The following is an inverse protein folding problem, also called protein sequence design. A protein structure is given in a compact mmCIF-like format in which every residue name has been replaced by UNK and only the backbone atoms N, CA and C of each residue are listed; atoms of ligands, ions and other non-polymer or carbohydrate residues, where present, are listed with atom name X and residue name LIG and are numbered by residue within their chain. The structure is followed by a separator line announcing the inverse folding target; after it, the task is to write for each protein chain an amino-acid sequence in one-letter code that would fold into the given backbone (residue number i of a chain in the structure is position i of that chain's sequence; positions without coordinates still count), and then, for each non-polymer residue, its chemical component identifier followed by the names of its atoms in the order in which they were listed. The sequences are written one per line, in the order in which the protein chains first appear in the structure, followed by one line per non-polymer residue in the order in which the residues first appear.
data_IF_402768262754
#
_entry.id   IF_402768262754
#
_cell.length_a   1.000
_cell.length_b   1.000
_cell.length_c   1.000
_cell.angle_alpha   90.00
_cell.angle_beta   90.00
_cell.angle_gamma   90.00
#
_symmetry.space_group_name_H-M   'P 1'
#
loop_
_entity.id
_entity.type
_entity.pdbx_description
1 polymer ?
#
# COMPACT_ATOMS: atom_id res chain seq x y z
N UNK A 1 3.47 -28.58 9.51
CA UNK A 1 1.95 -28.34 9.95
C UNK A 1 1.15 -27.11 9.96
N UNK A 2 0.88 -26.33 9.41
CA UNK A 2 0.14 -25.04 9.94
C UNK A 2 -1.19 -25.49 11.12
N UNK A 3 -0.73 -25.28 11.92
CA UNK A 3 -2.08 -24.83 13.09
C UNK A 3 -2.58 -23.53 12.79
N UNK A 4 -3.80 -23.55 12.35
CA UNK A 4 -5.21 -22.29 12.11
C UNK A 4 -5.06 -21.95 13.82
N UNK A 5 -4.56 -21.04 14.42
CA UNK A 5 -4.78 -20.49 16.11
C UNK A 5 -5.90 -19.71 15.72
N UNK A 6 -6.56 -19.52 17.07
CA UNK A 6 -8.12 -18.38 16.83
C UNK A 6 -7.71 -16.97 16.70
N UNK A 7 -6.19 -17.37 17.16
CA UNK A 7 -5.59 -15.32 17.15
C UNK A 7 -6.01 -15.41 15.34
N UNK A 8 -6.03 -15.94 14.57
CA UNK A 8 -6.25 -15.56 12.88
C UNK A 8 -6.39 -13.88 12.31
N UNK A 9 -7.62 -13.45 13.42
CA UNK A 9 -8.35 -12.69 13.32
C UNK A 9 -7.54 -11.29 13.75
N UNK A 10 -6.77 -11.31 14.67
CA UNK A 10 -5.88 -10.50 15.34
C UNK A 10 -4.36 -10.40 14.71
N UNK A 11 -4.16 -11.45 13.88
CA UNK A 11 -3.18 -11.70 12.45
C UNK A 11 -3.80 -10.36 11.50
N UNK A 12 -4.82 -10.48 10.96
CA UNK A 12 -5.89 -9.93 10.09
C UNK A 12 -5.25 -8.12 10.00
N UNK A 13 -5.49 -7.87 11.42
CA UNK A 13 -5.49 -7.00 11.12
C UNK A 13 -4.24 -5.77 11.30
N UNK A 14 -2.98 -6.67 11.23
CA UNK A 14 -1.54 -6.16 10.50
C UNK A 14 -1.24 -6.02 9.23
N UNK A 15 -2.18 -6.05 8.85
CA UNK A 15 -2.44 -6.46 6.80
C UNK A 15 -2.34 -5.45 6.17
N UNK A 16 -3.78 -4.90 7.45
CA UNK A 16 -4.52 -3.73 7.09
C UNK A 16 -3.32 -2.29 7.19
N UNK A 17 -3.66 -1.57 5.83
CA UNK A 17 -2.52 -0.22 5.98
C UNK A 17 -2.70 0.56 7.46
N UNK A 18 -3.93 0.76 7.70
CA UNK A 18 -4.18 1.58 8.99
C UNK A 18 -4.31 0.84 10.19
N UNK A 19 -3.18 1.64 11.01
CA UNK A 19 -2.96 1.35 12.80
C UNK A 19 -3.60 2.33 13.21
N UNK A 20 -4.11 1.75 14.50
CA UNK A 20 -4.91 2.58 15.04
C UNK A 20 -4.43 3.54 15.48
N UNK A 21 -3.44 4.38 15.36
CA UNK A 21 -3.62 5.57 15.53
C UNK A 21 -3.52 6.82 14.42
N UNK A 22 -4.16 6.31 13.30
CA UNK A 22 -4.59 6.84 12.44
C UNK A 22 -6.48 7.20 12.67
N UNK A 23 -6.52 8.38 11.96
CA UNK A 23 -8.19 8.78 11.73
C UNK A 23 -8.07 8.54 10.11
N UNK A 24 -9.39 7.89 9.83
CA UNK A 24 -9.86 8.02 8.66
C UNK A 24 -11.47 8.73 8.33
N UNK A 25 -11.65 9.09 7.10
CA UNK A 25 -13.18 8.95 6.77
C UNK A 25 -14.34 7.58 6.82
N UNK A 26 -13.74 6.41 7.76
CA UNK A 26 -14.54 5.36 7.62
C UNK A 26 -14.38 4.14 6.59
N UNK A 27 -13.77 4.83 5.46
CA UNK A 27 -13.56 3.92 4.36
C UNK A 27 -11.79 3.43 4.37
N UNK A 28 -11.71 2.22 3.75
CA UNK A 28 -10.06 1.75 3.96
C UNK A 28 -9.70 2.40 2.23
N UNK A 29 -8.65 3.01 2.12
CA UNK A 29 -8.54 3.93 1.30
C UNK A 29 -8.65 5.31 1.13
N UNK A 30 -9.14 5.86 2.20
CA UNK A 30 -9.33 7.23 2.60
C UNK A 30 -8.74 7.77 3.17
N UNK A 31 -8.62 9.27 2.61
CA UNK A 31 -7.78 9.93 3.69
C UNK A 31 -7.57 9.69 4.93
N UNK A 32 -6.30 9.77 5.45
CA UNK A 32 -5.89 9.74 6.72
C UNK A 32 -5.36 10.71 7.57
N UNK A 33 -5.75 10.96 9.06
CA UNK A 33 -4.44 11.76 9.44
C UNK A 33 -3.81 10.76 10.82
N UNK A 34 -2.59 11.09 11.22
CA UNK A 34 -2.25 10.41 12.30
C UNK A 34 -2.41 11.60 13.35
N UNK A 35 -2.97 10.27 14.25
CA UNK A 35 -3.17 11.20 15.72
C UNK A 35 -1.71 11.59 16.58
N UNK A 36 -0.80 10.51 16.03
CA UNK A 36 0.26 10.31 17.03
C UNK A 36 1.46 11.70 15.98
N UNK A 37 1.69 12.90 16.94
CA UNK A 37 2.87 13.38 16.05
C UNK A 37 4.04 13.14 15.69
N UNK A 38 4.39 13.69 14.26
CA UNK A 38 5.58 12.57 13.70
C UNK A 38 6.11 14.25 13.30
N UNK A 39 7.54 13.82 13.41
CA UNK A 39 8.25 15.10 13.07
C UNK A 39 9.21 14.16 11.80
N UNK A 40 9.37 14.88 10.91
CA UNK A 40 9.72 14.61 9.08
C UNK A 40 11.30 14.27 9.59
N UNK A 41 11.81 13.34 9.29
CA UNK A 41 13.09 12.94 8.91
C UNK A 41 13.38 12.90 7.86
N UNK A 42 12.93 13.45 7.14
CA UNK A 42 13.09 13.57 5.53
C UNK A 42 13.87 15.44 5.32
N UNK A 43 15.61 15.09 4.57
CA UNK A 43 16.13 16.26 4.13
C UNK A 43 15.50 16.72 2.66
N UNK A 44 15.24 17.78 2.50
CA UNK A 44 15.15 18.52 1.30
C UNK A 44 12.94 18.71 1.45
N UNK A 45 12.53 19.03 -0.05
CA UNK A 45 10.94 19.30 -0.04
C UNK A 45 10.18 18.47 0.20
N UNK A 46 9.56 18.54 0.96
CA UNK A 46 8.32 18.07 1.46
C UNK A 46 6.84 18.70 1.01
N UNK A 47 6.26 18.12 0.44
CA UNK A 47 5.00 18.61 -0.21
C UNK A 47 3.92 18.62 1.36
N UNK A 48 3.84 17.45 2.67
CA UNK A 48 2.99 17.51 3.33
C UNK A 48 1.92 16.79 3.32
N UNK A 49 1.91 16.33 1.82
CA UNK A 49 0.17 15.34 1.77
C UNK A 49 0.98 13.91 1.72
N UNK A 50 0.79 13.64 2.81
CA UNK A 50 1.14 12.24 3.70
C UNK A 50 -0.06 11.38 3.83
N UNK A 51 -2.03 12.42 3.39
CA UNK A 51 -2.72 11.19 3.71
C UNK A 51 -3.15 10.20 2.89
N UNK A 52 -2.29 9.91 2.15
CA UNK A 52 -2.50 8.52 1.78
C UNK A 52 -1.14 7.48 1.96
N UNK A 53 -0.10 7.98 2.24
CA UNK A 53 1.18 7.04 2.44
C UNK A 53 0.63 5.78 3.14
N UNK A 54 -0.28 5.24 3.64
CA UNK A 54 -0.26 4.10 4.64
C UNK A 54 -0.99 3.26 4.04
N UNK A 55 -1.57 3.90 2.86
CA UNK A 55 -1.84 2.59 0.98
C UNK A 55 -0.92 2.71 0.17
N UNK A 56 0.08 3.05 0.33
CA UNK A 56 1.58 2.87 -0.73
C UNK A 56 2.20 1.97 -0.07
N UNK A 57 2.65 1.39 -0.98
CA UNK A 57 3.95 0.32 -1.46
C UNK A 57 5.09 0.83 -1.63
N UNK A 58 6.15 0.92 0.04
CA UNK A 58 7.35 1.69 -0.11
C UNK A 58 8.72 0.94 -0.27
N UNK A 59 9.69 1.50 -1.48
CA UNK A 59 10.31 0.82 -1.57
C UNK A 59 11.28 0.24 -0.41
N UNK A 60 11.41 1.07 1.48
CA UNK A 60 11.72 0.31 2.42
C UNK A 60 11.29 -0.88 2.87
N UNK A 61 10.12 -1.26 2.58
CA UNK A 61 9.52 -2.49 3.16
C UNK A 61 9.41 -3.37 2.56
N UNK A 62 9.77 -2.83 1.29
CA UNK A 62 10.24 -4.26 0.02
C UNK A 62 11.04 -5.27 0.15
N UNK A 63 10.39 -6.76 0.18
CA UNK A 63 10.88 -7.96 0.82
C UNK A 63 11.14 -8.69 -0.37
N UNK A 64 12.44 -8.66 -0.07
CA UNK A 64 13.69 -9.35 -1.28
C UNK A 64 13.33 -10.97 -0.55
N UNK A 65 12.78 -12.11 -1.46
CA UNK A 65 12.89 -13.48 -0.79
C UNK A 65 14.10 -14.21 -1.81
N UNK A 66 14.37 -15.28 -0.49
CA UNK A 66 15.97 -15.52 -1.08
C UNK A 66 15.91 -17.37 -0.32
N UNK A 67 14.78 -17.52 -0.84
CA UNK A 67 14.15 -19.19 -0.43
C UNK A 67 14.78 -20.51 -1.63
N UNK A 68 14.34 -21.45 -1.30
CA UNK A 68 14.70 -22.71 -2.35
C UNK A 68 13.31 -23.02 -2.49
N UNK A 69 12.71 -22.96 -1.79
CA UNK A 69 11.06 -23.08 -2.45
C UNK A 69 10.23 -21.60 -2.82
N UNK A 70 9.74 -21.72 -4.10
CA UNK A 70 8.76 -20.48 -4.07
C UNK A 70 8.03 -19.98 -3.12
N UNK A 71 7.43 -18.68 -2.85
CA UNK A 71 6.66 -18.58 -1.40
C UNK A 71 5.67 -17.31 -2.45
N UNK A 72 4.11 -18.15 -2.24
CA UNK A 72 3.34 -17.44 -2.69
C UNK A 72 2.37 -16.66 -1.33
N UNK A 73 2.10 -15.65 -1.05
CA UNK A 73 0.99 -15.59 -0.32
C UNK A 73 -0.34 -14.60 -0.82
N UNK A 74 -1.03 -14.98 -1.12
CA UNK A 74 -2.46 -14.33 -1.32
C UNK A 74 -3.90 -14.27 -0.37
N UNK A 75 -4.00 -12.89 -0.07
CA UNK A 75 -5.15 -12.76 0.82
C UNK A 75 -6.45 -12.10 -0.37
N UNK A 76 -7.19 -12.16 0.05
CA UNK A 76 -8.47 -11.41 -0.02
C UNK A 76 -9.72 -11.26 0.72
N UNK A 77 -10.19 -10.27 0.80
CA UNK A 77 -11.38 -9.98 1.88
C UNK A 77 -12.32 -9.23 0.83
N UNK A 78 -13.63 -9.69 0.73
CA UNK A 78 -14.78 -9.23 0.44
C UNK A 78 -16.29 -8.63 1.47
N UNK A 79 -16.03 -7.45 1.02
CA UNK A 79 -17.37 -7.09 1.72
C UNK A 79 -18.55 -6.56 1.13
N UNK A 80 -19.73 -6.00 1.61
CA UNK A 80 -20.85 -5.97 0.88
C UNK A 80 -20.77 -5.00 -0.61
N UNK A 81 -21.69 -4.91 -0.97
CA UNK A 81 -21.38 -4.23 -2.76
C UNK A 81 -20.36 -4.70 -3.66
N UNK A 82 -19.12 -3.95 -3.79
CA UNK A 82 -17.91 -3.93 -4.53
C UNK A 82 -17.10 -4.10 -4.04
N UNK A 83 -17.06 -4.01 -1.96
CA UNK A 83 -15.47 -3.70 -1.52
C UNK A 83 -14.32 -5.15 -1.63
N UNK A 84 -13.66 -4.70 -1.76
CA UNK A 84 -12.55 -6.15 -1.65
C UNK A 84 -11.23 -4.65 -1.56
N UNK A 85 -10.52 -6.37 -1.10
CA UNK A 85 -9.36 -5.90 -0.64
C UNK A 85 -8.55 -6.98 -1.20
N UNK A 86 -7.07 -7.07 -1.91
CA UNK A 86 -6.59 -8.24 -2.31
C UNK A 86 -5.34 -7.89 -2.39
N UNK A 87 -4.24 -8.74 -1.40
CA UNK A 87 -3.08 -8.58 -1.76
C UNK A 87 -2.30 -9.63 -2.21
N UNK A 88 -1.00 -9.67 -2.51
CA UNK A 88 -0.48 -10.90 -2.98
C UNK A 88 1.36 -10.50 -2.80
N UNK A 89 1.74 -11.89 -2.33
CA UNK A 89 3.24 -11.53 -2.44
C UNK A 89 3.60 -12.70 -3.04
N UNK A 90 4.87 -12.72 -3.29
CA UNK A 90 5.55 -13.85 -4.76
C UNK A 90 7.01 -13.73 -4.42
N UNK A 91 7.59 -14.92 -3.94
CA UNK A 91 9.04 -14.95 -4.11
C UNK A 91 9.44 -16.11 -4.42
N UNK A 92 10.57 -16.13 -5.67
CA UNK A 92 11.36 -16.98 -6.18
C UNK A 92 12.36 -16.85 -6.53
N UNK A 93 13.47 -18.04 -6.19
CA UNK A 93 14.76 -17.90 -6.15
C UNK A 93 15.02 -18.90 -7.53
N UNK A 94 15.95 -18.17 -8.41
CA UNK A 94 16.43 -19.33 -9.83
C UNK A 94 17.40 -19.58 -9.75
N UNK A 95 18.13 -20.24 -10.89
CA UNK A 95 19.57 -20.83 -11.01
C UNK A 95 20.19 -19.74 -11.04
N UNK A 96 22.00 -19.75 -10.62
CA UNK A 96 22.75 -18.69 -10.14
C UNK A 96 22.35 -17.44 -9.45
N UNK A 97 21.75 -17.29 -8.23
CA UNK A 97 21.50 -16.37 -7.74
C UNK A 97 20.55 -15.34 -8.09
N UNK A 98 20.17 -15.73 -8.93
CA UNK A 98 18.94 -14.33 -9.17
C UNK A 98 17.97 -14.90 -8.41
N UNK A 99 17.03 -13.85 -7.57
CA UNK A 99 15.52 -14.33 -7.06
C UNK A 99 14.70 -12.69 -7.28
N UNK A 100 13.68 -13.37 -8.02
CA UNK A 100 12.82 -12.44 -8.17
C UNK A 100 11.59 -12.27 -6.89
N UNK A 101 10.96 -11.01 -6.60
CA UNK A 101 9.74 -11.10 -5.30
C UNK A 101 9.18 -10.00 -6.53
N UNK A 102 7.50 -10.20 -5.80
CA UNK A 102 6.42 -9.38 -6.16
C UNK A 102 5.60 -8.76 -5.37
N UNK A 103 5.20 -7.94 -4.92
CA UNK A 103 4.14 -7.59 -4.11
C UNK A 103 2.99 -6.54 -4.91
N UNK A 104 1.83 -7.01 -4.75
CA UNK A 104 0.94 -6.82 -5.46
C UNK A 104 0.13 -5.97 -4.24
N UNK A 105 -0.86 -4.72 -4.05
CA UNK A 105 -1.96 -4.53 -3.15
C UNK A 105 -2.98 -3.83 -4.14
N UNK A 106 -4.74 -4.27 -4.24
CA UNK A 106 -5.68 -3.51 -4.81
C UNK A 106 -6.46 -3.51 -3.61
N UNK A 107 -7.12 -2.61 -3.62
CA UNK A 107 -8.16 -1.63 -3.15
C UNK A 107 -8.99 -1.17 -3.37
N UNK A 108 -10.68 -1.68 -3.87
CA UNK A 108 -11.70 -1.51 -4.03
C UNK A 108 -12.55 -0.96 -3.26
N UNK A 109 -13.50 0.35 -2.40
CA UNK A 109 -14.23 0.51 -1.68
C UNK A 109 -15.27 1.49 -2.50
N UNK A 110 -16.69 0.97 -2.11
CA UNK A 110 -17.79 2.09 -2.74
C UNK A 110 -17.85 2.91 -1.52
N UNK A 111 -18.06 3.19 -0.24
CA UNK A 111 -18.24 4.09 0.64
C UNK A 111 -19.83 3.84 0.98
N UNK A 112 -20.31 4.77 1.85
CA UNK A 112 -21.76 4.43 2.74
C UNK A 112 -22.67 5.54 1.69
N UNK A 113 -21.50 6.80 1.78
CA UNK A 113 -22.27 7.53 1.42
C UNK A 113 -21.98 8.41 -0.19
N UNK A 114 -22.79 9.54 -1.05
CA UNK A 114 -22.56 9.50 -2.51
C UNK A 114 -21.15 9.65 -2.36
N UNK A 115 -20.51 9.83 -3.78
CA UNK A 115 -19.25 10.19 -4.18
C UNK A 115 -18.31 9.50 -3.16
N UNK A 116 -17.78 8.24 -2.61
CA UNK A 116 -17.12 7.93 -1.51
C UNK A 116 -16.01 7.05 -1.87
N UNK A 117 -16.53 6.92 -3.26
CA UNK A 117 -15.22 5.81 -3.66
C UNK A 117 -14.02 5.71 -3.71
N UNK A 118 -13.28 4.83 -3.46
CA UNK A 118 -11.83 4.31 -3.37
C UNK A 118 -11.40 3.51 -3.99
N UNK A 119 -9.58 3.83 -4.93
CA UNK A 119 -9.37 2.21 -5.80
C UNK A 119 -7.94 3.11 -5.74
N UNK A 120 -7.31 2.34 -4.89
CA UNK A 120 -5.82 1.82 -4.74
C UNK A 120 -5.23 0.68 -5.58
N UNK A 121 -4.08 0.58 -5.93
CA UNK A 121 -3.37 -0.09 -6.56
C UNK A 121 -2.41 0.31 -6.39
N UNK A 122 -1.20 -0.99 -5.95
CA UNK A 122 0.14 -0.88 -5.78
C UNK A 122 0.85 -2.22 -6.16
N UNK A 123 2.15 -1.85 -6.61
CA UNK A 123 2.29 -3.07 -7.69
C UNK A 123 4.23 -2.72 -7.63
N UNK A 124 5.17 -3.89 -7.03
CA UNK A 124 6.55 -3.63 -6.84
C UNK A 124 6.64 -5.26 -6.95
N UNK A 125 7.73 -4.84 -8.09
CA UNK A 125 8.70 -5.89 -8.09
C UNK A 125 10.46 -5.93 -8.15
N UNK A 126 11.12 -6.53 -7.59
CA UNK A 126 12.24 -6.66 -7.21
C UNK A 126 13.18 -8.23 -8.19
N UNK A 127 14.05 -7.34 -8.02
CA UNK A 127 15.18 -8.38 -8.42
C UNK A 127 16.26 -8.46 -7.71
N UNK A 128 17.21 -9.36 -6.80
CA UNK A 128 17.94 -9.74 -6.36
C UNK A 128 19.02 -10.65 -7.03
N UNK A 129 19.76 -10.33 -7.19
CA UNK A 129 21.31 -10.96 -7.79
C UNK A 129 22.19 -10.99 -6.64
N UNK A 130 22.64 -12.44 -6.02
CA UNK A 130 23.20 -13.25 -5.31
C UNK A 130 24.24 -13.64 -6.19
N UNK A 131 25.59 -12.98 -6.12
CA UNK A 131 26.50 -13.94 -6.93
C UNK A 131 27.61 -15.03 -6.42
N UNK A 132 27.04 -15.49 -6.88
CA UNK A 132 27.71 -17.05 -6.31
C UNK A 132 29.25 -17.44 -5.82
N UNK A 133 30.37 -16.40 -6.16
CA UNK A 133 31.10 -15.61 -5.96
C UNK A 133 31.06 -15.11 -4.23
N UNK A 134 29.97 -14.65 -4.11
CA UNK A 134 30.05 -13.91 -2.72
C UNK A 134 30.48 -12.49 -2.83
N UNK A 135 30.92 -12.28 -3.77
CA UNK A 135 31.83 -10.97 -4.19
C UNK A 135 30.98 -9.73 -4.18
N UNK A 136 29.63 -10.00 -4.87
CA UNK A 136 29.05 -8.80 -5.68
C UNK A 136 27.33 -9.11 -5.17
N UNK A 137 26.91 -8.31 -4.67
CA UNK A 137 24.78 -8.11 -5.02
C UNK A 137 24.30 -7.42 -5.67
N UNK A 138 23.53 -7.09 -6.48
CA UNK A 138 22.57 -6.47 -6.68
C UNK A 138 21.39 -6.43 -6.75
N UNK A 139 20.21 -5.34 -6.40
CA UNK A 139 18.77 -5.04 -5.89
C UNK A 139 18.49 -3.96 -6.82
N UNK A 140 17.59 -4.55 -7.24
CA UNK A 140 16.75 -3.97 -8.28
C UNK A 140 15.13 -3.74 -7.82
N UNK A 141 14.56 -2.69 -7.71
CA UNK A 141 13.46 -2.90 -7.20
C UNK A 141 12.73 -1.78 -8.33
N UNK A 142 11.21 -1.34 -8.76
CA UNK A 142 10.33 -1.04 -9.38
C UNK A 142 9.18 -0.96 -8.61
N UNK A 143 8.69 0.12 -8.55
CA UNK A 143 7.52 0.26 -7.51
C UNK A 143 6.40 1.15 -8.07
N UNK A 144 4.93 1.09 -8.57
CA UNK A 144 3.74 2.10 -8.74
C UNK A 144 2.83 1.50 -7.98
N UNK A 145 2.36 3.40 -7.42
CA UNK A 145 1.01 2.99 -6.70
C UNK A 145 0.27 3.46 -7.73
N UNK A 146 -1.01 3.62 -7.68
CA UNK A 146 -2.24 4.47 -8.02
C UNK A 146 -2.87 4.93 -7.69
N UNK A 147 -3.53 5.48 -6.80
CA UNK A 147 -4.90 6.46 -5.72
C UNK A 147 -5.94 7.12 -6.71
N UNK A 148 -6.91 6.80 -6.53
CA UNK A 148 -8.54 7.56 -7.00
C UNK A 148 -9.37 7.48 -6.41
N UNK A 149 -9.38 8.95 -5.62
CA UNK A 149 -9.90 8.81 -4.25
C UNK A 149 -11.63 10.01 -4.46
N UNK A 150 -12.50 9.70 -5.16
CA UNK A 150 -13.61 10.68 -5.04
C UNK A 150 -14.04 11.51 -3.62
N UNK A 151 -13.97 12.66 -4.09
CA UNK A 151 -14.21 13.79 -2.98
C UNK A 151 -15.67 14.57 -2.62
N UNK A 152 -16.13 14.12 -1.48
CA UNK A 152 -17.74 14.32 -1.41
C UNK A 152 -17.81 16.03 -0.88
N UNK A 153 -16.84 16.26 0.12
CA UNK A 153 -16.89 16.86 0.68
C UNK A 153 -17.38 16.91 2.16
N UNK A 154 -18.15 15.72 2.61
CA UNK A 154 -18.43 15.50 4.01
C UNK A 154 -20.06 15.42 3.69
N UNK A 155 -21.05 15.51 4.15
CA UNK A 155 -22.37 15.46 4.68
C UNK A 155 -22.96 16.78 4.48
N UNK A 156 -23.72 17.13 3.54
CA UNK A 156 -24.39 18.55 3.78
C UNK A 156 -25.04 18.83 4.89
N UNK A 157 -26.22 17.73 5.49
CA UNK A 157 -27.37 17.60 6.64
C UNK A 157 -27.19 16.99 7.67
N UNK A 158 -26.49 16.77 8.78
CA UNK A 158 -25.73 15.98 9.31
C UNK A 158 -27.04 14.95 10.17
N UNK A 159 -28.55 15.80 9.92
CA UNK A 159 -29.64 15.44 10.59
C UNK A 159 -30.23 14.04 10.15
N UNK A 160 -29.87 13.97 8.30
CA UNK A 160 -29.82 13.21 7.34
C UNK A 160 -29.17 11.96 7.73
N UNK A 161 -28.36 12.35 8.73
CA UNK A 161 -27.93 10.56 9.24
C UNK A 161 -28.43 10.01 9.70
N UNK A 162 -28.99 8.49 9.63
CA UNK A 162 -29.72 7.91 10.32
C UNK A 162 -30.69 8.12 10.30
N UNK A 163 -31.26 8.66 9.20
CA UNK A 163 -32.68 9.09 8.98
C UNK A 163 -33.51 8.05 8.22
N UNK A 164 -34.29 7.13 8.69
CA UNK A 164 -34.91 6.45 7.59
C UNK A 164 -35.56 6.42 6.86
N UNK A 165 -35.99 8.14 6.16
CA UNK A 165 -36.15 8.45 5.22
C UNK A 165 -35.47 8.85 4.39
N UNK A 166 -33.95 8.84 4.18
CA UNK A 166 -32.95 8.86 3.46
C UNK A 166 -32.13 7.43 3.92
N UNK A 167 -31.73 7.13 2.92
CA UNK A 167 -30.87 6.17 2.29
C UNK A 167 -29.69 6.55 2.37
N UNK A 168 -28.38 5.84 3.04
CA UNK A 168 -26.95 6.86 3.18
C UNK A 168 -26.57 6.81 1.89
N UNK A 169 -26.82 6.17 1.28
CA UNK A 169 -26.48 6.30 -0.79
C UNK A 169 -27.30 7.94 -1.20
N UNK A 170 -28.10 8.37 -0.99
CA UNK A 170 -28.68 9.20 -1.40
C UNK A 170 -28.92 10.95 -0.28
N UNK A 171 -27.94 10.63 0.82
CA UNK A 171 -27.66 11.95 1.90
C UNK A 171 -27.02 12.60 0.91
N UNK A 172 -27.00 13.94 0.87
CA UNK A 172 -26.77 15.05 -0.05
C UNK A 172 -25.41 15.39 0.59
N UNK A 173 -24.18 15.72 -0.40
CA UNK A 173 -23.14 15.99 0.01
C UNK A 173 -22.70 17.23 -0.41
N UNK A 174 -21.51 18.01 0.11
CA UNK A 174 -20.99 19.11 -0.30
C UNK A 174 -20.78 19.41 -1.57
N UNK A 175 -19.92 18.29 -2.06
CA UNK A 175 -19.32 18.45 -3.71
C UNK A 175 -20.48 17.97 -4.75
N UNK A 176 -21.40 17.25 -4.54
CA UNK A 176 -22.25 16.33 -4.99
C UNK A 176 -23.92 16.52 -4.33
N UNK A 177 -25.20 16.86 -5.05
CA UNK A 177 -26.40 16.68 -4.50
C UNK A 177 -27.18 15.31 -5.12
N UNK A 178 -26.50 15.07 -6.51
CA UNK A 178 -26.87 13.77 -6.91
C UNK A 178 -26.07 12.72 -7.09
N UNK A 179 -26.33 11.39 -7.14
CA UNK A 179 -25.72 10.29 -7.86
C UNK A 179 -24.76 10.14 -9.06
N UNK A 180 -25.73 11.11 -10.16
CA UNK A 180 -25.27 11.72 -11.67
C UNK A 180 -24.40 12.63 -11.56
N UNK A 181 -24.52 13.58 -10.71
CA UNK A 181 -23.41 14.88 -10.59
C UNK A 181 -21.80 14.31 -10.61
N UNK A 182 -20.85 15.15 -11.06
CA UNK A 182 -19.62 14.56 -11.13
C UNK A 182 -18.82 15.18 -9.61
N UNK A 183 -18.48 14.21 -9.20
CA UNK A 183 -17.68 14.12 -7.99
C UNK A 183 -16.77 14.80 -8.45
N UNK A 184 -15.63 15.20 -7.16
CA UNK A 184 -14.41 15.71 -7.40
C UNK A 184 -13.47 14.66 -7.45
N UNK A 185 -12.66 14.01 -7.94
CA UNK A 185 -11.49 13.19 -7.77
C UNK A 185 -10.55 13.69 -7.82
N UNK A 186 -9.73 13.07 -6.63
CA UNK A 186 -8.56 13.25 -6.26
C UNK A 186 -7.26 11.92 -7.02
N UNK A 187 -6.52 12.45 -7.87
CA UNK A 187 -5.41 11.07 -8.45
C UNK A 187 -4.12 11.78 -7.53
N UNK A 188 -3.61 10.14 -7.00
CA UNK A 188 -2.12 10.34 -7.18
C UNK A 188 -1.59 9.12 -7.50
N UNK A 189 -0.37 9.15 -8.35
CA UNK A 189 0.56 8.22 -8.69
C UNK A 189 1.87 8.66 -8.83
N UNK A 190 2.41 7.32 -7.89
CA UNK A 190 3.48 7.40 -7.49
C UNK A 190 4.32 6.43 -8.51
N UNK A 191 5.82 6.58 -8.80
CA UNK A 191 6.56 5.53 -9.27
C UNK A 191 7.86 5.84 -8.95
N UNK A 192 8.77 4.88 -8.69
CA UNK A 192 9.71 4.72 -8.60
C UNK A 192 10.79 4.05 -8.32
N UNK A 193 12.60 3.53 -8.42
CA UNK A 193 13.10 2.80 -9.18
C UNK A 193 13.91 2.94 -8.09
N UNK A 194 14.53 1.97 -7.66
CA UNK A 194 16.09 1.58 -6.89
C UNK A 194 17.00 0.64 -7.44
N UNK A 195 17.97 1.49 -7.42
CA UNK A 195 18.91 0.17 -8.13
C UNK A 195 19.89 0.22 -6.63
N UNK A 196 21.01 -0.46 -6.13
CA UNK A 196 21.33 -1.39 -5.31
C UNK A 196 22.38 -2.25 -5.45
N UNK A 197 23.92 -1.47 -5.10
CA UNK A 197 24.61 -2.59 -5.47
C UNK A 197 26.09 -2.40 -4.72
N UNK A 198 26.18 -3.57 -4.21
CA UNK A 198 27.20 -3.96 -3.53
C UNK A 198 28.29 -4.40 -3.48
N UNK A 199 29.44 -4.43 -3.54
CA UNK A 199 30.75 -5.09 -3.96
C UNK A 199 31.48 -5.46 -2.70
N UNK A 200 31.60 -6.84 -2.19
CA UNK A 200 32.28 -7.56 -1.20
C UNK A 200 34.18 -7.32 -1.77
N UNK A 201 35.17 -6.40 -1.07
CA UNK A 201 35.98 -6.16 -1.14
C UNK A 201 37.09 -7.73 -0.69
N UNK A 202 36.70 -7.66 0.56
CA UNK A 202 37.56 -8.64 1.24
C UNK A 202 36.18 -9.93 1.42
N UNK A 203 36.48 -11.05 1.88
CA UNK A 203 35.82 -12.06 1.54
C UNK A 203 35.61 -12.60 3.09
N UNK A 204 36.12 -12.17 4.25
CA UNK A 204 35.87 -11.97 5.79
C UNK A 204 35.71 -11.09 6.87
N UNK A 205 35.54 -9.68 5.90
CA UNK A 205 35.74 -8.13 6.42
C UNK A 205 34.89 -7.76 6.32
N UNK A 206 33.66 -6.98 6.97
CA UNK A 206 31.99 -6.22 6.81
C UNK A 206 32.71 -4.86 6.07
N UNK A 207 33.58 -4.68 5.46
CA UNK A 207 34.00 -3.63 4.22
C UNK A 207 33.54 -4.12 2.97
N UNK A 208 32.06 -3.57 3.44
CA UNK A 208 31.18 -3.62 1.97
C UNK A 208 31.54 -2.22 1.32
N UNK A 209 31.58 -2.24 0.34
CA UNK A 209 30.90 -0.48 -0.45
C UNK A 209 29.74 -0.34 -1.18
N UNK A 210 29.07 0.00 -1.37
CA UNK A 210 27.65 -0.01 -1.55
C UNK A 210 27.22 1.60 -2.76
N UNK A 211 27.46 1.16 -3.79
CA UNK A 211 26.03 2.31 -4.22
C UNK A 211 24.76 1.85 -4.41
N UNK A 212 23.98 3.17 -4.14
CA UNK A 212 22.30 3.22 -4.54
C UNK A 212 21.99 4.43 -4.86
N UNK A 213 21.11 4.07 -6.06
CA UNK A 213 20.63 5.02 -6.59
C UNK A 213 19.06 4.62 -6.37
N UNK A 214 18.23 6.13 -6.38
CA UNK A 214 16.49 5.89 -6.27
C UNK A 214 16.27 7.03 -6.96
N UNK A 215 15.37 6.81 -8.10
CA UNK A 215 14.27 8.21 -8.38
C UNK A 215 12.98 8.19 -8.05
#
# INVERSE_FOLDING_TARGET
SFTFSDTFQWEDNKHIPILGYQAHLGNLGSATRSLAPSISNAIGFHTGWTQYDPYYLHQESFRYYNQDVPVSQIKYSQAGQEDTYLTLDFGRSFAKGFNLSVAYRRINQVGEFLHQRQKDTGFSVGLWHDAPSGKYDAFYNYLNNAIVAEENGGVSDPDSIGNPRWPDESIPVYLSNSPEDASAITTHKHRSFLTKQIFHLLPDTPHSFSISMQR
#
